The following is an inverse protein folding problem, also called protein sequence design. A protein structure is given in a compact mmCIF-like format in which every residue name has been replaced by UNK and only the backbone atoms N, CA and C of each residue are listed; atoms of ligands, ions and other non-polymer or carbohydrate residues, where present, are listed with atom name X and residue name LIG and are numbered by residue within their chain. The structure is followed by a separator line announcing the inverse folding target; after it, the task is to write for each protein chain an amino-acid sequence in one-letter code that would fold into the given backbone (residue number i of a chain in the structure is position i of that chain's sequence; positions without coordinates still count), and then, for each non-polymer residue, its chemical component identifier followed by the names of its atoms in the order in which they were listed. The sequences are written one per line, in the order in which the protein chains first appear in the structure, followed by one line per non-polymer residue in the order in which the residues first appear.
data_IF_473776642090
#
_entry.id   IF_473776642090
#
_cell.length_a   1.000
_cell.length_b   1.000
_cell.length_c   1.000
_cell.angle_alpha   90.00
_cell.angle_beta   90.00
_cell.angle_gamma   90.00
#
_symmetry.space_group_name_H-M   'P 1'
#
loop_
_entity.id
_entity.type
_entity.pdbx_description
1 polymer ?
#
# COMPACT_ATOMS: atom_id res chain seq x y z
N UNK A 1 -5.73 -3.19 -9.98
CA UNK A 1 -4.18 -2.84 -9.88
C UNK A 1 -4.21 -1.20 -9.31
N UNK A 2 -4.41 -0.02 -10.44
CA UNK A 2 -4.27 0.94 -10.68
C UNK A 2 -4.85 1.84 -8.44
N UNK A 3 -5.72 1.03 -7.58
CA UNK A 3 -5.81 1.26 -6.54
C UNK A 3 -4.84 1.88 -5.65
N UNK A 4 -4.14 0.48 -5.75
CA UNK A 4 -2.91 0.22 -4.82
C UNK A 4 -1.86 1.44 -5.06
N UNK A 5 -1.47 2.04 -6.52
CA UNK A 5 -0.68 2.52 -6.52
C UNK A 5 -1.37 4.29 -6.33
N UNK A 6 -2.69 4.66 -6.37
CA UNK A 6 -3.33 5.71 -6.15
C UNK A 6 -3.49 5.86 -4.60
N UNK A 7 -3.21 4.65 -4.03
CA UNK A 7 -2.99 5.07 -2.52
C UNK A 7 -2.03 5.21 -1.69
N UNK A 8 -0.76 4.75 -2.86
CA UNK A 8 0.35 5.15 -2.08
C UNK A 8 0.81 6.50 -2.57
N UNK A 9 0.30 7.03 -3.69
CA UNK A 9 0.85 8.42 -3.82
C UNK A 9 -0.26 9.52 -3.55
N UNK A 10 -0.91 9.25 -2.85
CA UNK A 10 -1.83 9.98 -1.97
C UNK A 10 -1.64 9.63 -0.50
N UNK A 11 -0.22 8.82 -0.01
CA UNK A 11 -0.54 8.46 1.63
C UNK A 11 0.61 9.57 2.03
N UNK A 12 0.51 9.94 3.29
CA UNK A 12 1.79 10.58 3.97
C UNK A 12 2.80 9.83 3.87
N UNK A 13 3.94 10.65 3.65
CA UNK A 13 5.31 9.82 3.28
C UNK A 13 6.05 10.10 5.17
N UNK A 14 5.65 10.87 6.30
CA UNK A 14 5.84 10.36 7.62
C UNK A 14 5.32 9.41 7.77
N UNK A 15 4.20 8.95 7.77
CA UNK A 15 3.41 7.34 7.74
C UNK A 15 3.05 6.61 6.94
N UNK A 16 3.51 5.91 5.93
CA UNK A 16 3.44 5.46 4.99
C UNK A 16 2.77 3.85 4.81
N UNK A 17 1.69 4.06 4.39
CA UNK A 17 0.66 2.69 4.80
C UNK A 17 1.31 1.71 4.52
N UNK A 18 1.09 0.97 5.10
CA UNK A 18 1.52 -0.57 5.46
C UNK A 18 0.65 -1.44 4.70
N UNK A 19 1.25 -2.38 4.12
CA UNK A 19 0.26 -3.47 2.87
C UNK A 19 -0.62 -4.35 3.80
N UNK A 20 -0.81 -4.19 5.17
CA UNK A 20 -2.20 -4.72 6.31
C UNK A 20 -3.39 -3.42 6.11
N UNK A 21 -2.76 -2.33 6.22
CA UNK A 21 -3.88 -0.80 6.41
C UNK A 21 -4.55 -0.72 4.80
N UNK A 22 -3.62 -1.07 3.55
CA UNK A 22 -3.66 -1.10 2.17
C UNK A 22 -4.90 -2.07 2.09
N UNK A 23 -4.40 -3.21 2.35
CA UNK A 23 -5.92 -4.41 2.07
C UNK A 23 -7.11 -4.07 3.04
N UNK A 24 -6.88 -3.18 4.69
CA UNK A 24 -7.66 -2.95 5.21
C UNK A 24 -8.86 -1.95 4.42
N UNK A 25 -8.24 -1.10 4.02
CA UNK A 25 -8.79 0.08 2.93
C UNK A 25 -9.59 -0.69 1.97
N UNK A 26 -9.00 -1.48 1.31
CA UNK A 26 -9.44 -1.89 0.07
C UNK A 26 -10.72 -2.93 0.25
N UNK A 27 -10.92 -3.58 1.55
CA UNK A 27 -11.49 -4.55 2.27
C UNK A 27 -12.65 -3.76 2.13
N UNK A 28 -12.89 -2.29 2.87
CA UNK A 28 -14.00 -1.44 3.53
C UNK A 28 -14.60 -1.17 1.95
N UNK A 29 -13.79 -0.95 0.77
CA UNK A 29 -14.33 -0.56 -0.68
C UNK A 29 -14.75 -1.93 -1.40
N UNK A 30 -15.03 -3.33 -0.46
CA UNK A 30 -15.47 -4.05 -1.11
C UNK A 30 -14.53 -5.25 -1.54
N UNK A 31 -13.31 -4.98 -1.75
CA UNK A 31 -12.04 -5.44 -2.66
C UNK A 31 -11.52 -6.27 -1.56
N UNK A 32 -12.18 -7.08 -1.39
CA UNK A 32 -11.24 -8.41 0.14
C UNK A 32 -9.82 -8.85 -0.43
N UNK A 33 -8.83 -8.25 -0.34
CA UNK A 33 -7.40 -8.54 -0.57
C UNK A 33 -6.49 -8.94 0.60
N UNK A 34 -6.03 -10.26 0.38
CA UNK A 34 -5.05 -10.83 1.46
C UNK A 34 -3.85 -8.91 1.56
N UNK A 35 -3.04 -9.19 2.63
CA UNK A 35 -1.58 -8.34 2.70
C UNK A 35 -0.49 -9.01 2.00
N UNK A 36 -0.85 -10.60 1.98
CA UNK A 36 0.44 -10.96 0.63
C UNK A 36 -0.09 -10.95 -0.90
N UNK A 37 -1.10 -10.36 -1.44
CA UNK A 37 -1.48 -9.95 -2.49
C UNK A 37 -1.27 -8.70 -2.71
N UNK A 38 -1.47 -7.78 -1.59
CA UNK A 38 -1.08 -6.38 -1.68
C UNK A 38 0.12 -6.08 -2.28
N UNK A 39 1.54 -6.80 -1.11
CA UNK A 39 3.10 -7.33 -0.78
C UNK A 39 3.00 -7.00 -2.97
N UNK A 40 2.85 -8.22 -3.53
CA UNK A 40 2.50 -9.12 -4.82
C UNK A 40 2.28 -8.01 -5.53
N UNK A 41 1.23 -7.43 -5.73
CA UNK A 41 0.89 -6.12 -6.39
C UNK A 41 1.64 -4.78 -5.87
N UNK A 42 2.44 -4.92 -5.32
CA UNK A 42 3.41 -3.70 -4.63
C UNK A 42 4.37 -3.78 -5.48
N UNK A 43 5.29 -5.51 -5.17
CA UNK A 43 6.49 -5.90 -6.04
C UNK A 43 6.23 -5.66 -7.73
N UNK A 44 5.00 -6.01 -7.84
CA UNK A 44 4.98 -6.01 -8.96
C UNK A 44 4.63 -4.69 -10.09
N UNK A 45 4.79 -3.20 -9.10
CA UNK A 45 4.81 -1.81 -9.82
C UNK A 45 5.69 -1.68 -9.18
N UNK A 46 6.75 -1.71 -8.36
CA UNK A 46 8.37 -1.94 -8.03
C UNK A 46 8.25 -0.61 -7.18
N UNK A 47 7.47 -0.80 -6.24
CA UNK A 47 6.99 -0.16 -5.21
C UNK A 47 7.80 -0.84 -3.47
N UNK A 48 8.67 0.18 -3.14
CA UNK A 48 9.52 -0.05 -2.24
C UNK A 48 8.06 -0.91 -0.68
N UNK A 49 8.80 -0.94 0.18
CA UNK A 49 8.02 -1.19 1.24
C UNK A 49 7.96 0.00 1.91
N UNK A 50 6.72 0.04 3.22
CA UNK A 50 6.22 1.16 3.99
C UNK A 50 7.19 1.35 4.41
N UNK A 51 8.21 0.48 4.95
CA UNK A 51 9.68 0.93 5.84
C UNK A 51 10.86 1.99 5.20
N UNK A 52 11.15 1.57 3.91
CA UNK A 52 11.71 2.44 2.16
C UNK A 52 11.32 3.41 2.31
N UNK A 53 9.96 3.65 2.38
CA UNK A 53 8.96 5.02 1.96
C UNK A 53 8.73 6.29 3.08
N UNK A 54 9.61 5.61 4.46
CA UNK A 54 9.33 6.14 5.47
C UNK A 54 10.25 7.65 5.35
N UNK A 55 9.94 8.53 4.96
CA UNK A 55 10.84 9.54 5.29
C UNK A 55 11.02 9.90 6.54
N UNK A 56 12.25 9.88 7.02
CA UNK A 56 12.69 9.93 8.47
C UNK A 56 13.52 11.65 8.30
N UNK A 57 12.49 12.68 8.10
CA UNK A 57 13.27 14.19 8.23
C UNK A 57 13.39 14.73 9.61
#
# INVERSE_FOLDING_TARGET
KLRIKKMVEDEDTKKPLTDEQIAKILSKEGVKLSRRTVAKYRDQMHIPGSRERKTVI
#
